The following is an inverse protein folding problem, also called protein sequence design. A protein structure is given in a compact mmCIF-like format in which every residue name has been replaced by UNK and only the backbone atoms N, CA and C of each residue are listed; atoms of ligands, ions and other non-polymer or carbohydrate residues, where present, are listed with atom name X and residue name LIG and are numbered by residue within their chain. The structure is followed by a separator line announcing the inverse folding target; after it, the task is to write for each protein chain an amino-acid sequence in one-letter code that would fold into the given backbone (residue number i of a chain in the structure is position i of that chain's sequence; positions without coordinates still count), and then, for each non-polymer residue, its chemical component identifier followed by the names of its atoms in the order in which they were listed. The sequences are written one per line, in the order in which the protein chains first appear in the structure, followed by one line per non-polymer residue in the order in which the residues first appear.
data_IF_667640373752
#
_entry.id   IF_667640373752
#
_cell.length_a   1.000
_cell.length_b   1.000
_cell.length_c   1.000
_cell.angle_alpha   90.00
_cell.angle_beta   90.00
_cell.angle_gamma   90.00
#
_symmetry.space_group_name_H-M   'P 1'
#
loop_
_entity.id
_entity.type
_entity.pdbx_description
1 polymer ?
#
# COMPACT_ATOMS: atom_id res chain seq x y z
N UNK A 1 5.84 4.16 9.58
CA UNK A 1 4.68 4.08 8.80
C UNK A 1 4.26 5.44 8.57
N UNK A 2 3.98 5.78 7.52
CA UNK A 2 3.47 7.12 7.11
C UNK A 2 2.27 6.97 5.93
N UNK A 3 0.98 7.78 6.43
CA UNK A 3 0.10 8.17 5.58
C UNK A 3 0.49 8.91 4.32
N UNK A 4 0.59 8.23 2.75
CA UNK A 4 0.52 9.14 1.99
C UNK A 4 -0.34 9.91 1.10
N UNK A 5 -1.59 9.05 1.48
CA UNK A 5 -2.68 9.66 1.30
C UNK A 5 -3.61 9.03 1.58
N UNK A 6 -4.73 9.39 2.03
CA UNK A 6 -6.39 8.70 2.10
C UNK A 6 -7.08 9.85 2.11
N UNK A 7 -8.52 9.40 1.42
CA UNK A 7 -9.75 9.83 1.51
C UNK A 7 -10.78 9.64 2.85
N UNK A 8 -9.53 8.73 3.55
CA UNK A 8 -10.54 8.32 5.00
C UNK A 8 -11.62 7.47 5.07
N UNK A 9 -12.49 7.45 3.98
CA UNK A 9 -13.77 6.69 3.85
C UNK A 9 -13.81 5.14 3.10
N UNK A 10 -13.00 5.57 1.92
CA UNK A 10 -12.50 4.22 1.50
C UNK A 10 -11.25 3.50 1.38
N UNK A 11 -10.35 4.43 1.02
CA UNK A 11 -8.95 4.22 0.67
C UNK A 11 -7.99 5.02 1.73
N UNK A 12 -6.92 4.12 1.83
CA UNK A 12 -5.72 4.99 1.98
C UNK A 12 -3.94 3.96 2.04
N UNK A 13 -3.12 5.23 1.73
CA UNK A 13 -1.83 4.42 0.77
C UNK A 13 -0.70 4.77 2.32
N UNK A 14 -0.23 4.11 3.16
CA UNK A 14 0.20 3.31 3.67
C UNK A 14 2.45 2.86 3.54
N UNK A 15 2.93 3.83 3.78
CA UNK A 15 4.19 3.48 3.02
C UNK A 15 5.50 3.74 4.44
N UNK A 16 6.07 2.68 4.22
CA UNK A 16 7.47 2.03 5.45
C UNK A 16 8.73 2.07 5.04
N UNK A 17 9.63 2.72 5.19
CA UNK A 17 11.16 2.37 4.87
C UNK A 17 11.70 2.62 6.35
N UNK A 18 12.73 1.28 5.96
CA UNK A 18 13.39 0.89 7.79
C UNK A 18 14.76 0.78 6.85
N UNK A 19 15.74 1.24 7.85
CA UNK A 19 17.38 0.96 7.78
C UNK A 19 17.65 -0.51 8.05
N UNK A 20 18.12 -1.21 7.93
CA UNK A 20 18.51 -2.68 8.29
C UNK A 20 19.67 -2.33 9.40
N UNK A 21 19.12 -3.33 10.37
CA UNK A 21 20.49 -2.45 12.05
C UNK A 21 21.91 -3.00 10.82
N UNK A 22 22.32 -3.92 10.37
CA UNK A 22 23.21 -5.03 10.48
C UNK A 22 24.13 -4.32 8.86
N UNK A 23 23.25 -4.16 7.57
CA UNK A 23 23.61 -3.86 6.50
C UNK A 23 23.40 -2.57 5.65
N UNK A 24 23.93 -1.85 5.30
CA UNK A 24 23.38 -0.65 4.75
C UNK A 24 22.46 -0.84 3.36
N UNK A 25 20.96 -1.49 3.80
CA UNK A 25 20.09 -1.33 3.32
C UNK A 25 18.90 -1.11 3.80
N UNK A 26 18.06 -0.64 2.62
CA UNK A 26 16.72 0.26 3.35
C UNK A 26 15.69 -1.28 3.05
N UNK A 27 14.78 -1.51 3.88
CA UNK A 27 13.29 -2.18 3.25
C UNK A 27 12.46 -1.54 3.22
N UNK A 28 11.34 -1.47 2.44
CA UNK A 28 10.78 -0.68 1.84
C UNK A 28 8.89 -1.44 1.45
N UNK A 29 7.99 -0.85 2.47
CA UNK A 29 6.94 -1.23 2.46
C UNK A 29 5.78 -0.50 1.49
N UNK A 30 4.55 -0.94 0.95
CA UNK A 30 3.65 -0.13 0.98
C UNK A 30 2.80 -0.83 0.65
N UNK A 31 1.65 0.06 0.87
CA UNK A 31 0.23 -0.89 1.17
C UNK A 31 -1.06 0.40 0.51
N UNK A 32 -1.59 -0.51 -0.40
CA UNK A 32 -3.09 0.66 -1.06
C UNK A 32 -4.33 -0.27 -0.09
N UNK A 33 -4.62 -0.11 0.93
CA UNK A 33 -5.63 -0.52 1.96
C UNK A 33 -6.97 0.04 1.47
N UNK A 34 -8.35 -0.89 1.91
CA UNK A 34 -9.68 -0.34 1.15
C UNK A 34 -10.32 -0.66 2.62
N UNK A 35 -11.05 0.36 2.72
CA UNK A 35 -12.43 -0.10 3.81
C UNK A 35 -13.00 -1.09 3.86
N UNK A 36 -13.44 -1.46 2.54
CA UNK A 36 -14.00 -2.78 2.62
C UNK A 36 -13.28 -3.56 1.69
N UNK A 37 -13.49 -5.07 2.11
CA UNK A 37 -12.82 -6.45 1.57
C UNK A 37 -13.31 -6.51 0.15
N UNK A 38 -11.89 -7.14 -0.42
CA UNK A 38 -12.23 -7.50 -2.09
C UNK A 38 -12.67 -6.27 -2.58
N UNK A 39 -12.69 -5.10 -2.47
CA UNK A 39 -13.17 -3.71 -3.25
C UNK A 39 -11.81 -3.27 -3.73
N UNK A 40 -11.19 -2.76 -5.08
CA UNK A 40 -10.22 -2.08 -5.58
C UNK A 40 -10.76 -0.48 -5.54
N UNK A 41 -9.86 0.64 -4.61
CA UNK A 41 -9.96 1.74 -4.86
C UNK A 41 -10.83 2.17 -6.19
N UNK A 42 -11.54 3.23 -6.69
CA UNK A 42 -12.39 3.54 -7.85
C UNK A 42 -10.98 4.20 -9.09
N UNK A 43 -9.70 4.81 -8.19
CA UNK A 43 -8.98 5.62 -8.91
C UNK A 43 -7.19 4.78 -8.82
N UNK A 44 -7.68 3.43 -8.79
CA UNK A 44 -6.44 2.63 -8.28
C UNK A 44 -5.50 2.87 -9.20
N UNK A 45 -5.60 3.07 -10.60
CA UNK A 45 -4.60 3.48 -11.81
C UNK A 45 -3.91 4.59 -11.50
N UNK A 46 -4.83 5.27 -10.93
CA UNK A 46 -4.14 6.90 -10.54
C UNK A 46 -3.12 7.10 -9.41
N UNK A 47 -3.51 5.91 -8.29
CA UNK A 47 -2.65 5.76 -7.40
C UNK A 47 -1.56 5.31 -7.77
N UNK A 48 -1.58 3.84 -8.25
CA UNK A 48 0.11 3.90 -8.91
C UNK A 48 0.98 4.44 -9.42
N UNK A 49 -0.03 5.55 -10.80
CA UNK A 49 1.04 6.52 -11.05
C UNK A 49 1.76 7.61 -9.92
N UNK A 50 1.15 8.03 -9.32
CA UNK A 50 1.31 8.57 -8.57
C UNK A 50 2.24 7.87 -7.22
N UNK A 51 2.62 6.69 -7.12
CA UNK A 51 3.12 6.02 -5.91
C UNK A 51 4.68 5.79 -7.09
N UNK A 52 4.64 5.37 -8.56
CA UNK A 52 5.86 5.60 -9.29
C UNK A 52 6.37 6.47 -9.57
N UNK A 53 5.49 7.91 -9.58
CA UNK A 53 6.23 9.38 -9.77
C UNK A 53 6.79 9.48 -8.49
N UNK A 54 6.75 8.81 -7.24
CA UNK A 54 7.49 8.77 -6.26
C UNK A 54 8.41 8.29 -5.89
N UNK A 55 8.86 6.99 -7.18
CA UNK A 55 9.66 6.29 -6.79
C UNK A 55 9.65 5.26 -6.47
N UNK A 56 8.32 5.07 -6.16
CA UNK A 56 7.99 2.89 -5.66
C UNK A 56 7.59 2.36 -6.73
N UNK A 57 8.50 1.22 -6.61
CA UNK A 57 8.26 0.25 -8.09
C UNK A 57 6.94 -0.83 -7.46
N UNK A 58 5.64 0.00 -8.65
CA UNK A 58 4.45 -0.87 -7.84
C UNK A 58 4.60 -1.90 -8.71
N UNK A 59 5.47 -2.60 -9.27
CA UNK A 59 5.11 -4.02 -10.42
C UNK A 59 5.43 -5.35 -8.50
N UNK A 60 5.85 -4.60 -7.58
CA UNK A 60 5.89 -5.35 -6.34
C UNK A 60 4.83 -5.61 -5.94
N UNK A 61 3.48 -4.72 -6.12
CA UNK A 61 2.05 -4.85 -5.48
C UNK A 61 1.55 -6.34 -5.92
N UNK A 62 1.01 -6.57 -4.78
CA UNK A 62 0.30 -8.21 -4.87
C UNK A 62 -0.90 -8.14 -4.20
N UNK A 63 -2.32 -8.28 -4.93
CA UNK A 63 -3.50 -8.11 -4.20
C UNK A 63 -3.54 -9.24 -2.93
N UNK A 64 -3.97 -8.67 -2.32
CA UNK A 64 -4.03 -9.08 -0.44
C UNK A 64 -5.07 -10.36 -1.16
N UNK A 65 -5.29 -11.83 -0.50
CA UNK A 65 -6.22 -12.51 -0.13
C UNK A 65 -6.97 -12.04 1.47
N UNK A 66 -8.09 -11.86 0.42
CA UNK A 66 -9.45 -10.97 1.80
C UNK A 66 -10.51 -11.76 1.60
N UNK A 67 -10.47 -13.25 0.83
CA UNK A 67 -11.47 -14.35 1.00
C UNK A 67 -11.47 -15.42 2.29
N UNK A 68 -12.66 -16.09 2.92
CA UNK A 68 -12.60 -16.90 3.94
C UNK A 68 -11.84 -16.35 5.42
N UNK A 69 -11.98 -15.13 5.62
CA UNK A 69 -11.03 -14.56 7.07
C UNK A 69 -12.51 -14.19 8.07
N UNK A 70 -12.14 -14.68 9.13
CA UNK A 70 -13.09 -14.51 9.89
C UNK A 70 -14.18 -13.05 10.00
N UNK A 71 -15.06 -12.64 11.13
CA UNK A 71 -15.34 -11.44 10.97
C UNK A 71 -15.00 -10.76 12.17
N UNK A 72 -14.03 -11.17 13.07
CA UNK A 72 -13.36 -10.49 14.26
C UNK A 72 -12.42 -9.86 14.20
#
# INVERSE_FOLDING_TARGET
YWVLETDYDTYSIVYGCTKMPAVPIFTETAWVLTRERSVAPANLDQIKERLTAKGLDVSYFQPGDQKGCPEW
#
